data_IF_837895417450
#
_entry.id   IF_837895417450
#
_cell.length_a   1.000
_cell.length_b   1.000
_cell.length_c   1.000
_cell.angle_alpha   90.00
_cell.angle_beta   90.00
_cell.angle_gamma   90.00
#
_symmetry.space_group_name_H-M   'P 1'
#
loop_
_entity.id
_entity.type
_entity.pdbx_description
1 polymer ?
#
# COMPACT_ATOMS: atom_id res chain seq x y z
N UNK A 1 5.08 -12.70 -5.36
CA UNK A 1 5.67 -11.33 -5.51
C UNK A 1 4.11 -9.95 -4.96
N UNK A 2 4.67 -9.24 -4.25
CA UNK A 2 3.48 -8.11 -3.98
C UNK A 2 4.32 -6.92 -4.03
N UNK A 3 3.52 -6.41 -4.62
CA UNK A 3 4.07 -4.99 -5.15
C UNK A 3 2.80 -3.72 -5.11
N UNK A 4 3.54 -2.67 -3.92
CA UNK A 4 2.54 -1.63 -3.77
C UNK A 4 2.52 -0.72 -5.01
N UNK A 5 1.19 -0.66 -5.44
CA UNK A 5 0.65 0.34 -6.41
C UNK A 5 0.66 2.02 -5.65
N UNK A 6 0.14 2.24 -4.54
CA UNK A 6 0.22 3.33 -3.94
C UNK A 6 -0.09 3.14 -2.57
N UNK A 7 -0.17 4.66 -1.62
CA UNK A 7 -0.09 4.94 -0.31
C UNK A 7 -0.91 5.46 -0.10
N UNK A 8 -1.85 5.91 0.81
CA UNK A 8 -2.30 7.32 1.45
C UNK A 8 -2.78 6.91 2.81
N UNK A 9 -2.80 8.22 3.58
CA UNK A 9 -3.03 8.08 4.85
C UNK A 9 -4.28 6.72 5.39
N UNK A 10 -5.22 7.10 4.63
CA UNK A 10 -6.64 5.35 4.41
C UNK A 10 -6.37 4.02 4.27
N UNK A 11 -5.19 3.90 3.19
CA UNK A 11 -4.78 2.78 2.95
C UNK A 11 -3.77 2.65 2.32
N UNK A 12 -3.73 1.61 1.34
CA UNK A 12 -2.75 1.25 0.64
C UNK A 12 -3.10 0.10 -0.77
N UNK A 13 -2.82 0.55 -1.73
CA UNK A 13 -2.72 -0.09 -2.71
C UNK A 13 -1.83 -1.04 -3.58
N UNK A 14 -2.47 -2.34 -3.62
CA UNK A 14 -1.54 -3.86 -3.94
C UNK A 14 -1.52 -4.45 -5.13
N UNK A 15 -0.18 -5.18 -5.66
CA UNK A 15 -0.85 -5.69 -6.78
C UNK A 15 -0.21 -7.18 -6.13
N UNK A 16 -0.75 -8.01 -6.44
CA UNK A 16 -0.20 -9.70 -6.30
C UNK A 16 -0.28 -10.98 -7.32
N UNK A 17 0.71 -11.03 -7.54
CA UNK A 17 0.69 -11.98 -8.90
C UNK A 17 0.37 -13.25 -8.95
N UNK A 18 -0.97 -13.59 -9.73
CA UNK A 18 -1.56 -14.62 -9.60
C UNK A 18 -1.07 -16.13 -8.93
N UNK A 19 0.40 -16.48 -9.32
CA UNK A 19 1.01 -17.57 -8.51
C UNK A 19 1.03 -17.30 -6.91
N UNK A 20 0.92 -16.17 -6.52
CA UNK A 20 1.07 -16.06 -5.39
C UNK A 20 -0.21 -15.32 -4.12
N UNK A 21 -1.41 -15.33 -5.40
CA UNK A 21 -2.56 -14.72 -4.81
C UNK A 21 -3.19 -15.80 -3.55
N UNK A 22 -3.05 -15.33 -2.30
CA UNK A 22 -3.81 -16.72 -0.99
C UNK A 22 -4.98 -17.00 -1.21
N UNK A 23 -5.32 -18.29 -1.21
CA UNK A 23 -6.80 -18.63 -1.49
C UNK A 23 -7.83 -18.23 -0.70
N UNK A 24 -7.11 -17.35 0.18
CA UNK A 24 -8.01 -16.99 1.86
C UNK A 24 -8.49 -15.01 1.43
N UNK A 25 -7.86 -14.64 0.10
CA UNK A 25 -7.81 -13.54 0.13
C UNK A 25 -9.21 -13.12 -0.38
N UNK A 26 -9.81 -12.35 0.02
CA UNK A 26 -11.13 -11.85 -0.17
C UNK A 26 -11.97 -10.42 0.31
N UNK A 27 -12.73 -9.94 -0.34
CA UNK A 27 -13.60 -8.57 0.15
C UNK A 27 -14.05 -8.86 1.71
N UNK A 28 -14.13 -6.76 2.04
CA UNK A 28 -13.94 -7.91 3.54
C UNK A 28 -13.27 -8.38 4.60
N UNK A 29 -12.11 -8.93 4.16
CA UNK A 29 -11.29 -9.75 5.22
C UNK A 29 -10.33 -8.70 5.61
N UNK A 30 -10.25 -8.68 7.08
CA UNK A 30 -8.96 -8.44 7.60
C UNK A 30 -7.83 -9.12 7.62
N UNK A 31 -6.71 -7.73 7.43
CA UNK A 31 -5.02 -8.44 7.47
C UNK A 31 -4.18 -7.89 7.96
N UNK A 32 -3.36 -7.86 8.65
CA UNK A 32 -2.00 -7.28 8.47
C UNK A 32 -0.95 -6.94 7.39
N UNK A 33 -0.89 -5.55 7.20
CA UNK A 33 0.11 -5.41 6.28
C UNK A 33 1.39 -4.64 7.58
N UNK A 34 2.43 -5.34 6.28
CA UNK A 34 3.75 -4.50 6.74
C UNK A 34 4.26 -3.42 5.91
N UNK A 35 4.20 -2.43 6.27
CA UNK A 35 4.64 -1.32 5.36
C UNK A 35 6.15 -1.16 5.79
N UNK A 36 6.95 -1.19 5.22
CA UNK A 36 8.41 -1.18 5.02
C UNK A 36 9.09 0.56 4.91
N UNK A 37 8.49 1.52 5.80
CA UNK A 37 8.30 2.30 5.95
C UNK A 37 8.94 3.22 6.93
N UNK A 38 8.97 2.42 8.24
CA UNK A 38 9.76 3.01 9.25
C UNK A 38 11.26 2.92 9.08
N UNK A 39 12.12 3.93 9.83
CA UNK A 39 13.18 4.36 10.25
C UNK A 39 13.94 3.56 10.45
N UNK A 40 15.51 3.42 10.08
CA UNK A 40 16.69 2.31 10.10
C UNK A 40 15.60 1.13 9.74
N UNK A 41 15.42 0.95 8.12
CA UNK A 41 14.08 -0.40 7.78
C UNK A 41 13.13 -0.82 8.66
N UNK A 42 13.02 -0.64 9.44
CA UNK A 42 11.95 -1.18 10.70
C UNK A 42 10.07 -0.62 9.25
N UNK A 43 9.36 -2.24 9.92
CA UNK A 43 8.46 -1.85 9.01
C UNK A 43 7.10 -1.16 10.17
N UNK A 44 6.27 -0.09 9.62
CA UNK A 44 4.85 -0.13 10.12
C UNK A 44 4.11 -1.33 10.03
N UNK A 45 3.39 -1.70 11.08
CA UNK A 45 2.19 -3.34 10.68
C UNK A 45 0.88 -2.27 11.19
N UNK A 46 -0.13 -2.40 10.41
CA UNK A 46 -1.33 -2.03 10.63
C UNK A 46 -2.29 -3.20 9.86
N UNK A 47 -3.04 -3.04 10.96
CA UNK A 47 -4.40 -4.18 10.49
C UNK A 47 -5.01 -3.20 9.27
N UNK A 48 -5.70 -3.79 8.26
CA UNK A 48 -6.40 -3.24 7.17
C UNK A 48 -7.58 -4.26 6.88
N UNK A 49 -8.77 -3.79 6.27
CA UNK A 49 -10.07 -4.47 5.68
C UNK A 49 -9.51 -4.50 3.85
N UNK A 50 -9.66 -5.81 3.59
CA UNK A 50 -9.59 -5.60 2.21
C UNK A 50 -10.86 -5.01 1.39
N UNK A 51 -11.14 -4.03 0.40
CA UNK A 51 -12.13 -2.81 0.44
C UNK A 51 -12.20 -2.98 -1.65
N UNK A 52 -11.39 -3.39 -1.91
CA UNK A 52 -11.11 -3.81 -3.26
C UNK A 52 -10.41 -4.50 -3.92
N UNK A 53 -10.96 -5.97 -4.44
CA UNK A 53 -10.36 -6.72 -5.89
C UNK A 53 -10.56 -6.89 -6.98
N UNK A 54 -9.68 -6.47 -7.41
CA UNK A 54 -9.97 -6.36 -9.01
C UNK A 54 -8.96 -7.15 -10.28
N UNK A 55 -9.29 -7.57 -11.17
CA UNK A 55 -8.24 -8.03 -12.26
C UNK A 55 -7.72 -6.26 -12.53
N UNK A 56 -6.53 -6.11 -13.19
CA UNK A 56 -5.86 -5.28 -13.78
C UNK A 56 -6.71 -4.73 -15.05
N UNK A 57 -7.39 -3.59 -15.26
CA UNK A 57 -7.63 -3.09 -16.38
C UNK A 57 -6.69 -2.93 -17.54
N UNK A 58 -5.18 -2.85 -17.05
CA UNK A 58 -3.92 -2.16 -17.94
C UNK A 58 -2.77 -2.83 -16.89
N UNK A 59 -1.60 -3.97 -17.48
CA UNK A 59 -0.54 -4.11 -16.85
C UNK A 59 -0.76 -5.44 -16.85
N UNK A 60 0.34 -6.44 -16.15
CA UNK A 60 0.22 -7.53 -16.25
C UNK A 60 -1.23 -8.25 -16.26
N UNK A 61 -1.16 -9.38 -17.13
CA UNK A 61 -2.85 -9.81 -17.28
C UNK A 61 -2.44 -10.61 -16.07
N UNK A 62 -2.00 -11.09 -14.84
CA UNK A 62 -1.36 -12.13 -14.50
C UNK A 62 -1.76 -11.99 -12.75
N UNK A 63 -2.12 -11.40 -12.57
CA UNK A 63 -2.48 -10.92 -10.53
C UNK A 63 -3.71 -9.91 -10.48
N UNK A 64 -3.64 -9.49 -9.25
CA UNK A 64 -5.12 -8.78 -8.80
C UNK A 64 -4.46 -7.60 -8.03
N UNK A 65 -5.24 -6.87 -8.51
CA UNK A 65 -5.24 -5.57 -7.68
C UNK A 65 -6.37 -5.18 -6.29
N UNK A 66 -5.76 -4.90 -5.25
CA UNK A 66 -6.42 -4.83 -3.82
C UNK A 66 -5.93 -3.75 -3.16
N UNK A 67 -7.16 -3.47 -2.78
CA UNK A 67 -6.97 -1.94 -1.96
C UNK A 67 -7.61 -2.77 -0.70
N UNK A 68 -6.27 -2.28 -0.09
CA UNK A 68 -6.90 -2.21 1.81
C UNK A 68 -7.34 -1.18 2.27
N UNK A 69 -7.53 -0.70 3.33
CA UNK A 69 -8.40 0.45 4.33
C UNK A 69 -7.54 0.14 5.44
N UNK A 70 -6.91 0.99 5.85
CA UNK A 70 -6.36 0.84 7.44
C UNK A 70 -7.54 0.99 8.50
N UNK A 71 -7.49 -0.16 9.35
CA UNK A 71 -8.49 -0.10 10.39
C UNK A 71 -7.91 -0.57 11.89
N UNK A 72 -8.12 0.29 12.98
CA UNK A 72 -7.73 -0.08 14.12
C UNK A 72 -5.94 0.40 14.12
N UNK A 73 -5.85 1.55 13.63
CA UNK A 73 -4.53 2.09 13.56
C UNK A 73 -4.19 3.43 14.47
N UNK A 74 -3.08 2.84 15.00
CA UNK A 74 -2.96 4.12 15.99
C UNK A 74 -2.50 5.63 15.30
N UNK A 75 -2.93 6.43 16.30
CA UNK A 75 -2.60 8.20 15.87
C UNK A 75 -0.89 8.04 15.34
N UNK A 76 -0.49 7.45 15.94
CA UNK A 76 1.55 7.29 16.11
C UNK A 76 1.73 6.51 14.80
N UNK A 77 1.09 5.58 14.30
CA UNK A 77 1.58 4.83 12.94
C UNK A 77 1.12 5.22 11.87
N UNK A 78 -0.68 6.24 12.16
CA UNK A 78 -1.08 7.52 10.93
C UNK A 78 -0.07 8.27 10.87
N UNK A 79 0.24 8.89 11.90
CA UNK A 79 1.26 10.00 11.56
C UNK A 79 2.99 9.84 10.50
N UNK A 80 3.46 8.30 11.15
CA UNK A 80 4.48 7.91 10.09
C UNK A 80 4.00 7.85 8.86
N UNK A 81 2.61 6.87 9.05
CA UNK A 81 2.53 6.81 7.31
C UNK A 81 2.21 8.48 6.30
N UNK A 82 1.48 9.15 7.11
CA UNK A 82 1.34 10.43 6.62
C UNK A 82 2.63 11.22 6.20
N UNK A 83 3.60 10.81 7.22
CA UNK A 83 4.56 11.64 7.19
C UNK A 83 5.75 11.31 6.27
N UNK A 84 5.41 9.85 5.50
CA UNK A 84 6.08 8.91 4.26
C UNK A 84 5.94 9.68 2.79
N UNK A 85 4.06 9.43 3.42
CA UNK A 85 3.59 10.08 1.99
C UNK A 85 3.82 11.67 1.56
N UNK A 86 3.83 12.34 2.77
CA UNK A 86 4.36 13.72 2.48
C UNK A 86 5.58 13.87 1.85
N UNK A 87 6.93 12.86 2.03
CA UNK A 87 8.39 13.10 1.78
C UNK A 87 8.06 12.66 0.72
N UNK A 88 7.60 11.38 0.33
CA UNK A 88 7.46 10.58 -1.03
C UNK A 88 7.09 12.19 -2.15
N UNK A 89 6.17 12.30 -1.99
CA UNK A 89 5.30 14.04 -2.48
C UNK A 89 6.26 14.65 -2.85
N UNK A 90 6.90 15.22 -1.63
CA UNK A 90 8.10 16.57 -1.74
C UNK A 90 8.84 16.40 -2.67
N UNK A 91 9.95 14.83 -2.61
CA UNK A 91 10.75 14.46 -3.40
C UNK A 91 10.48 14.50 -4.60
N UNK A 92 8.92 13.68 -5.09
CA UNK A 92 8.51 13.92 -6.66
C UNK A 92 8.52 15.39 -7.20
N UNK A 93 8.04 16.31 -6.53
CA UNK A 93 7.99 17.77 -6.95
C UNK A 93 9.44 18.42 -7.19
N UNK A 94 10.49 17.74 -6.39
CA UNK A 94 11.60 18.16 -6.82
C UNK A 94 12.23 17.96 -7.83
N UNK A 95 12.07 16.60 -7.97
CA UNK A 95 12.83 15.91 -9.57
C UNK A 95 12.07 16.60 -10.41
N UNK A 96 10.50 16.61 -10.79
CA UNK A 96 9.52 17.28 -12.00
C UNK A 96 10.76 18.86 -11.73
N UNK A 97 10.63 19.34 -11.32
CA UNK A 97 11.06 21.10 -11.17
C UNK A 97 12.79 21.01 -11.53
N UNK A 98 13.38 20.04 -11.42
CA UNK A 98 14.98 20.14 -11.90
C UNK A 98 14.88 19.61 -12.95
N UNK A 99 14.20 18.47 -13.78
CA UNK A 99 14.28 18.01 -14.86
C UNK A 99 13.23 19.08 -16.31
N UNK A 100 13.31 20.39 -16.12
CA UNK A 100 13.40 21.71 -17.06
C UNK A 100 14.02 22.61 -17.14
#
# INVERSE_FOLDING_TARGET
>A
TVATADISGGGVGLFIWNDDVPVWLAMGRRIWVALPIGEGGSSVRVMGEVVRLEKPEAGPANGVSVGVGFVEISERERARIIRFVFERQRELIRKSATSE
#
